data_IF_026428755346
#
_entry.id   IF_026428755346
#
_cell.length_a   1.000
_cell.length_b   1.000
_cell.length_c   1.000
_cell.angle_alpha   90.00
_cell.angle_beta   90.00
_cell.angle_gamma   90.00
#
_symmetry.space_group_name_H-M   'P 1'
#
loop_
_entity.id
_entity.type
_entity.pdbx_description
1 polymer ?
#
# COMPACT_ATOMS: atom_id res chain seq x y z
N UNK A 1 -10.08 6.60 -25.79
CA UNK A 1 -9.89 6.36 -26.73
C UNK A 1 -8.91 5.14 -26.22
N UNK A 2 -8.93 3.86 -25.96
CA UNK A 2 -8.30 2.40 -25.97
C UNK A 2 -7.44 2.16 -26.63
N UNK A 3 -5.93 2.18 -26.42
CA UNK A 3 -4.86 1.86 -27.16
C UNK A 3 -4.77 0.29 -27.88
N UNK A 4 -4.36 -0.18 -28.42
CA UNK A 4 -3.93 -1.34 -28.70
C UNK A 4 -2.71 -1.79 -28.90
N UNK A 5 -2.18 -2.85 -27.89
CA UNK A 5 -1.20 -4.04 -27.90
C UNK A 5 -0.89 -4.63 -28.64
N UNK A 6 0.43 -4.98 -29.09
CA UNK A 6 0.96 -6.57 -29.86
C UNK A 6 0.71 -7.37 -27.97
N UNK A 7 0.01 -8.48 -28.74
CA UNK A 7 0.12 -9.82 -27.46
C UNK A 7 1.11 -10.10 -27.52
N UNK A 8 1.54 -10.19 -26.45
CA UNK A 8 3.28 -10.42 -26.11
C UNK A 8 3.50 -12.06 -25.98
N UNK A 9 2.69 -12.62 -26.37
CA UNK A 9 2.75 -14.32 -26.90
C UNK A 9 2.37 -14.95 -28.09
N UNK A 10 1.70 -13.57 -28.85
CA UNK A 10 1.56 -14.05 -30.50
C UNK A 10 1.48 -13.15 -31.56
N UNK A 11 1.80 -12.09 -30.82
CA UNK A 11 2.20 -10.82 -31.55
C UNK A 11 0.76 -10.34 -31.79
N UNK A 12 -0.42 -10.41 -32.48
CA UNK A 12 -1.68 -10.11 -32.55
C UNK A 12 -2.04 -8.90 -31.75
N UNK A 13 -3.01 -7.94 -32.57
CA UNK A 13 -3.29 -6.52 -31.77
C UNK A 13 -4.52 -6.86 -31.04
N UNK A 14 -4.37 -6.14 -29.61
CA UNK A 14 -5.31 -6.58 -28.52
C UNK A 14 -5.74 -4.97 -27.97
N UNK A 15 -6.90 -5.13 -27.60
CA UNK A 15 -7.48 -3.99 -26.58
C UNK A 15 -6.31 -4.12 -25.60
N UNK A 16 -5.76 -2.86 -24.94
CA UNK A 16 -5.17 -2.86 -23.80
C UNK A 16 -5.76 -2.62 -22.67
N UNK A 17 -6.99 -2.85 -22.81
CA UNK A 17 -8.33 -2.91 -21.59
C UNK A 17 -7.56 -4.45 -20.84
N UNK A 18 -7.64 -4.12 -19.68
CA UNK A 18 -8.06 -5.59 -18.76
C UNK A 18 -8.95 -6.02 -18.46
N UNK A 19 -8.98 -7.65 -18.78
CA UNK A 19 -9.66 -8.21 -19.00
C UNK A 19 -9.83 -8.74 -20.30
N UNK A 20 -9.17 -8.25 -21.44
CA UNK A 20 -8.89 -8.38 -23.04
C UNK A 20 -8.97 -9.50 -23.06
N UNK A 21 -8.70 -10.53 -23.88
CA UNK A 21 -8.62 -11.98 -24.09
C UNK A 21 -8.08 -12.08 -25.56
N UNK A 22 -6.71 -12.08 -25.83
CA UNK A 22 -6.57 -12.11 -26.99
C UNK A 22 -7.39 -13.57 -27.67
N UNK A 23 -8.20 -13.04 -29.45
CA UNK A 23 -8.65 -14.04 -29.67
C UNK A 23 -7.78 -15.80 -30.07
N UNK A 24 -6.71 -15.07 -30.87
CA UNK A 24 -5.68 -16.19 -30.91
C UNK A 24 -4.73 -16.96 -29.99
N UNK A 25 -4.11 -16.19 -28.91
CA UNK A 25 -3.73 -17.48 -27.75
C UNK A 25 -4.02 -17.40 -26.71
N UNK A 26 -5.03 -16.75 -26.13
CA UNK A 26 -6.09 -16.93 -25.08
C UNK A 26 -5.40 -16.16 -24.41
N UNK A 27 -4.57 -15.61 -24.25
CA UNK A 27 -3.70 -14.40 -23.23
C UNK A 27 -4.51 -13.61 -22.75
N UNK A 28 -4.93 -13.36 -21.82
CA UNK A 28 -5.96 -12.13 -21.10
C UNK A 28 -4.67 -10.79 -20.68
N UNK A 29 -5.24 -9.72 -20.88
CA UNK A 29 -4.99 -9.01 -19.96
C UNK A 29 -5.41 -8.58 -18.66
N UNK A 30 -4.06 -8.83 -18.13
CA UNK A 30 -4.12 -9.13 -16.65
C UNK A 30 -3.66 -7.13 -16.03
N UNK A 31 -4.36 -6.69 -15.13
CA UNK A 31 -4.07 -5.99 -14.20
C UNK A 31 -2.44 -5.75 -13.97
N UNK A 32 -1.64 -6.65 -13.63
CA UNK A 32 -0.62 -6.62 -13.31
C UNK A 32 0.73 -7.41 -14.47
N UNK A 33 0.40 -6.90 -15.97
CA UNK A 33 1.11 -7.62 -16.69
C UNK A 33 2.25 -6.74 -17.21
N UNK A 34 2.99 -7.51 -16.09
CA UNK A 34 4.70 -6.32 -15.66
C UNK A 34 5.02 -7.00 -14.64
N UNK A 35 6.38 -7.51 -14.40
CA UNK A 35 6.86 -8.15 -13.34
C UNK A 35 6.99 -6.79 -12.47
N UNK A 36 7.49 -6.25 -12.86
CA UNK A 36 8.22 -4.84 -12.26
C UNK A 36 6.86 -4.02 -11.47
N UNK A 37 5.77 -3.78 -11.98
CA UNK A 37 4.80 -3.09 -11.43
C UNK A 37 3.48 -4.00 -10.55
N UNK A 38 4.13 -5.28 -10.81
CA UNK A 38 3.34 -6.46 -9.75
C UNK A 38 3.87 -6.44 -8.52
N UNK A 39 5.58 -6.07 -8.51
CA UNK A 39 6.27 -6.33 -7.61
C UNK A 39 6.55 -4.92 -6.49
N UNK A 40 5.96 -3.55 -7.18
CA UNK A 40 6.05 -2.70 -6.56
C UNK A 40 4.21 -2.50 -5.67
N UNK A 41 3.79 -2.13 -6.41
CA UNK A 41 2.65 -2.64 -6.30
C UNK A 41 2.06 -3.79 -4.82
N UNK A 42 2.23 -4.86 -4.80
CA UNK A 42 2.23 -6.28 -3.59
C UNK A 42 3.32 -5.58 -2.68
N UNK A 43 4.65 -4.82 -2.79
CA UNK A 43 5.43 -4.28 -1.72
C UNK A 43 4.29 -3.02 -1.15
N UNK A 44 4.21 -2.15 -1.72
CA UNK A 44 3.29 -1.13 -1.14
C UNK A 44 1.85 -1.12 -0.72
N UNK A 45 0.96 -2.13 -1.24
CA UNK A 45 0.12 -2.56 -0.38
C UNK A 45 0.22 -3.26 0.99
N UNK A 46 1.27 -4.18 0.65
CA UNK A 46 1.55 -5.04 2.29
C UNK A 46 2.38 -4.12 2.85
N UNK A 47 2.84 -2.64 2.85
CA UNK A 47 3.62 -2.15 3.75
C UNK A 47 2.25 -1.12 4.16
N UNK A 48 1.50 -0.58 3.28
CA UNK A 48 0.51 0.42 3.85
C UNK A 48 -0.85 -0.34 5.15
N UNK A 49 -0.46 -1.63 4.62
CA UNK A 49 -1.93 -2.39 5.43
C UNK A 49 -0.97 -2.81 6.73
N UNK A 50 -0.08 -3.78 6.41
CA UNK A 50 0.81 -4.20 7.97
C UNK A 50 1.64 -3.36 8.38
N UNK A 51 2.29 -2.41 7.96
CA UNK A 51 3.40 -1.61 9.23
C UNK A 51 2.35 -1.18 9.44
N UNK A 52 0.92 -0.29 9.65
CA UNK A 52 0.38 -0.01 10.89
C UNK A 52 -0.05 -0.33 12.15
N UNK A 53 -0.52 -1.72 11.36
CA UNK A 53 -1.05 -2.76 12.19
C UNK A 53 0.33 -3.49 12.97
N UNK A 54 1.24 -3.77 12.74
CA UNK A 54 2.43 -3.79 13.69
C UNK A 54 2.74 -3.11 14.21
N UNK A 55 2.90 -1.19 14.05
CA UNK A 55 2.78 -0.26 14.75
C UNK A 55 1.74 -0.44 16.13
N UNK A 56 0.92 -0.32 15.46
CA UNK A 56 -0.43 -0.74 16.52
C UNK A 56 0.12 -1.55 17.86
N UNK A 57 0.42 -2.87 17.25
CA UNK A 57 0.84 -3.77 18.55
C UNK A 57 1.66 -3.29 19.32
N UNK A 58 3.28 -3.37 18.75
CA UNK A 58 4.08 -3.09 18.55
C UNK A 58 3.94 -1.71 19.91
N UNK A 59 3.21 -0.89 19.69
CA UNK A 59 3.01 0.59 20.98
C UNK A 59 2.49 -0.16 22.19
N UNK A 60 1.07 -0.61 21.96
CA UNK A 60 0.60 -1.41 22.53
C UNK A 60 1.25 -2.18 23.80
N UNK A 61 2.10 -3.30 23.35
CA UNK A 61 3.04 -4.07 24.10
C UNK A 61 4.40 -3.41 24.78
N UNK A 62 4.91 -2.26 24.25
CA UNK A 62 6.08 -1.78 24.53
C UNK A 62 5.47 -0.32 25.79
N UNK A 63 3.85 -0.44 25.75
CA UNK A 63 3.45 0.47 26.76
C UNK A 63 3.64 -0.04 28.43
N UNK A 64 4.30 -0.86 28.54
CA UNK A 64 4.82 -1.25 29.90
C UNK A 64 6.52 -0.22 30.33
N UNK A 65 7.44 -0.27 29.50
CA UNK A 65 8.72 0.28 30.05
C UNK A 65 8.57 1.77 28.68
N UNK A 66 9.10 3.20 29.14
CA UNK A 66 9.14 4.46 28.80
C UNK A 66 9.83 4.52 27.75
N UNK A 67 11.08 3.36 27.95
CA UNK A 67 12.24 3.79 26.77
C UNK A 67 11.74 2.46 25.61
N UNK A 68 11.30 1.57 26.17
CA UNK A 68 10.76 1.00 25.21
C UNK A 68 9.51 1.12 23.83
N UNK A 69 8.72 1.93 24.91
CA UNK A 69 7.39 2.60 24.49
C UNK A 69 8.01 4.05 22.94
N UNK A 70 8.91 4.80 23.72
CA UNK A 70 9.79 5.93 22.52
C UNK A 70 10.53 5.05 22.00
N UNK A 71 11.03 3.76 21.82
CA UNK A 71 11.62 3.24 20.42
C UNK A 71 10.50 2.46 19.42
N UNK A 72 9.70 2.38 19.94
CA UNK A 72 8.30 1.87 19.19
C UNK A 72 7.45 3.32 18.40
N UNK A 73 7.63 3.77 19.16
CA UNK A 73 6.39 4.96 18.82
C UNK A 73 7.78 5.84 17.77
N UNK A 74 9.02 5.93 18.08
CA UNK A 74 9.93 6.41 16.83
C UNK A 74 9.85 5.74 15.41
N UNK A 75 9.90 4.25 15.82
CA UNK A 75 9.74 3.17 14.57
C UNK A 75 8.25 3.24 13.79
N UNK A 76 7.44 3.16 14.68
CA UNK A 76 5.51 3.64 14.19
C UNK A 76 5.73 5.04 13.17
N UNK A 77 6.31 5.97 13.58
CA UNK A 77 6.66 7.31 12.49
C UNK A 77 7.45 6.88 11.20
N UNK A 78 8.54 6.34 11.45
CA UNK A 78 9.61 5.81 10.38
C UNK A 78 8.68 4.61 9.71
N UNK A 79 7.44 4.04 9.98
CA UNK A 79 6.83 3.22 9.09
C UNK A 79 5.67 4.18 8.62
N UNK A 80 5.35 5.35 8.96
CA UNK A 80 4.50 5.79 8.71
C UNK A 80 4.62 6.55 7.90
N UNK A 81 5.73 7.56 7.68
CA UNK A 81 6.75 8.28 6.69
C UNK A 81 6.84 7.28 5.90
N UNK A 82 7.34 5.73 5.47
CA UNK A 82 7.45 4.94 4.68
C UNK A 82 6.36 4.35 4.16
N UNK A 83 5.86 3.93 4.80
CA UNK A 83 3.95 3.08 3.94
C UNK A 83 3.50 4.92 3.35
N UNK A 84 3.40 6.28 3.28
CA UNK A 84 2.87 7.23 2.54
C UNK A 84 2.99 6.74 1.30
N UNK A 85 1.05 7.14 1.00
CA UNK A 85 1.13 6.48 -0.36
C UNK A 85 2.02 7.69 -1.33
N UNK A 86 2.04 8.88 -1.19
CA UNK A 86 3.08 9.97 -1.77
C UNK A 86 4.64 8.85 -2.10
N UNK A 87 4.67 8.03 -1.68
CA UNK A 87 6.04 7.62 -2.13
C UNK A 87 5.60 6.57 -3.08
N UNK A 88 4.96 6.08 -3.83
CA UNK A 88 4.40 5.26 -4.38
C UNK A 88 3.11 5.67 -5.41
N UNK A 89 3.59 7.25 -6.05
CA UNK A 89 2.59 7.67 -6.92
C UNK A 89 2.25 6.93 -8.52
N UNK A 90 3.23 6.08 -8.87
CA UNK A 90 3.66 5.33 -9.96
C UNK A 90 2.81 4.27 -9.94
N UNK A 91 2.15 3.73 -8.89
CA UNK A 91 1.83 2.60 -8.69
C UNK A 91 0.15 2.32 -8.87
N UNK A 92 -0.52 3.77 -8.45
CA UNK A 92 -2.06 3.71 -8.88
C UNK A 92 -2.62 3.96 -10.16
N UNK A 93 -3.31 2.67 -10.31
CA UNK A 93 -3.98 3.17 -12.08
C UNK A 93 -4.96 3.91 -12.04
N UNK A 94 -6.08 3.91 -11.16
CA UNK A 94 -7.57 4.54 -10.90
C UNK A 94 -7.23 5.50 -9.83
N UNK A 95 -8.40 6.75 -10.48
CA UNK A 95 -8.31 7.51 -8.67
C UNK A 95 -8.66 7.27 -7.98
N UNK A 96 -9.31 6.10 -7.65
CA UNK A 96 -10.35 5.33 -6.81
C UNK A 96 -9.16 4.53 -6.31
N UNK A 97 -8.37 4.03 -6.60
CA UNK A 97 -6.72 3.39 -6.06
C UNK A 97 -6.35 4.61 -4.35
N UNK A 98 -5.96 5.48 -5.41
CA UNK A 98 -5.60 6.88 -4.82
C UNK A 98 -5.88 7.02 -3.63
N UNK A 99 -7.89 7.60 -4.18
CA UNK A 99 -8.30 7.12 -2.63
C UNK A 99 -8.35 7.05 -1.39
N UNK A 100 -8.17 5.42 -2.08
CA UNK A 100 -8.19 4.80 -0.94
C UNK A 100 -7.31 4.04 -0.30
N UNK A 101 -6.29 4.18 -0.89
CA UNK A 101 -5.29 3.94 -0.04
C UNK A 101 -4.78 5.42 0.83
N UNK A 102 -5.03 6.52 -0.01
CA UNK A 102 -4.92 7.98 1.49
C UNK A 102 -5.89 7.68 2.26
N UNK A 103 -7.01 6.93 2.10
CA UNK A 103 -7.92 7.09 3.21
C UNK A 103 -7.16 5.64 4.23
N UNK A 104 -7.43 4.90 3.75
CA UNK A 104 -6.51 3.42 4.41
C UNK A 104 -5.24 4.15 5.37
N UNK A 105 -4.21 4.64 4.65
CA UNK A 105 -3.20 5.53 5.90
C UNK A 105 -3.50 6.10 6.71
N UNK A 106 -4.24 7.69 5.89
CA UNK A 106 -4.85 8.68 7.27
C UNK A 106 -5.06 7.88 8.03
N UNK A 107 -6.44 7.10 7.86
CA UNK A 107 -6.99 6.61 8.97
C UNK A 107 -6.49 6.22 10.11
N UNK A 108 -5.59 5.00 9.64
CA UNK A 108 -4.63 4.06 10.53
C UNK A 108 -3.90 5.33 11.12
N UNK A 109 -3.09 5.91 10.70
CA UNK A 109 -2.05 6.93 11.56
C UNK A 109 -2.99 7.69 12.56
N UNK A 110 -3.80 8.11 12.48
CA UNK A 110 -4.60 8.58 13.01
C UNK A 110 -4.88 7.94 14.22
N UNK A 111 -5.43 6.73 14.22
CA UNK A 111 -6.29 5.95 14.88
C UNK A 111 -5.01 5.67 16.04
N UNK A 112 -3.44 5.39 15.32
CA UNK A 112 -2.10 5.32 16.03
C UNK A 112 -1.69 6.31 17.01
N UNK A 113 -2.44 7.65 16.23
CA UNK A 113 -1.57 8.77 17.07
C UNK A 113 -2.46 9.14 17.96
N UNK A 114 -3.49 9.02 17.88
CA UNK A 114 -4.32 8.91 18.93
C UNK A 114 -4.34 8.06 20.48
N UNK A 115 -3.97 6.87 19.88
CA UNK A 115 -3.60 5.98 21.14
C UNK A 115 -2.03 6.29 21.69
N UNK A 116 -1.13 6.35 20.68
CA UNK A 116 -0.01 7.45 21.72
C UNK A 116 -0.37 8.52 22.45
N UNK A 117 -0.85 9.55 22.24
CA UNK A 117 -1.05 9.97 23.01
C UNK A 117 -2.09 9.91 24.40
N UNK A 118 -2.97 8.97 24.15
CA UNK A 118 -3.62 8.28 25.39
C UNK A 118 -2.73 7.73 26.35
N UNK A 119 -2.28 6.94 25.65
CA UNK A 119 -1.02 6.06 26.33
C UNK A 119 0.15 7.15 27.25
N UNK A 120 0.51 8.48 26.55
CA UNK A 120 1.11 9.59 27.20
C UNK A 120 0.26 9.85 28.23
N UNK A 121 -0.68 10.36 28.14
CA UNK A 121 -1.88 11.36 28.73
C UNK A 121 -1.97 10.61 30.41
N UNK A 122 -1.76 9.03 30.00
CA UNK A 122 -2.32 8.22 31.56
C UNK A 122 -0.46 8.04 32.48
N UNK A 123 0.34 8.53 31.52
CA UNK A 123 1.74 8.45 32.37
C UNK A 123 2.22 9.65 33.00
N UNK A 124 1.69 10.94 31.98
CA UNK A 124 2.05 12.30 32.67
C UNK A 124 1.02 12.81 34.03
#
# INVERSE_FOLDING_TARGET
MSEMINCPDCGNEILSQMGTICPNCKYTVGYFNGEKRRKNYGRFFALTIFAPFFSIFTVIFTQINIYSFIAATILAIYLAYKSCPINFKDVFVTLFEKFFFWSVWIFMNSFLLILILNILSKRL
#
